data_IF_896238785262
#
_entry.id   IF_896238785262
#
_cell.length_a   1.000
_cell.length_b   1.000
_cell.length_c   1.000
_cell.angle_alpha   90.00
_cell.angle_beta   90.00
_cell.angle_gamma   90.00
#
_symmetry.space_group_name_H-M   'P 1'
#
loop_
_entity.id
_entity.type
_entity.pdbx_description
1 polymer ?
#
# COMPACT_ATOMS: atom_id res chain seq x y z
N UNK A 1 -88.80 2.14 10.77
CA UNK A 1 -88.04 1.00 10.37
C UNK A 1 -86.75 1.78 9.44
N UNK A 2 -85.77 0.67 9.90
CA UNK A 2 -84.25 0.77 9.43
C UNK A 2 -83.36 2.01 8.90
N UNK A 3 -82.95 2.53 9.87
CA UNK A 3 -81.00 2.60 9.28
C UNK A 3 -80.14 3.00 10.23
N UNK A 4 -80.14 2.57 11.58
CA UNK A 4 -78.73 2.72 12.48
C UNK A 4 -77.86 1.68 13.11
N UNK A 5 -77.23 0.86 12.28
CA UNK A 5 -76.53 -0.27 12.54
C UNK A 5 -76.08 -0.69 11.70
N UNK A 6 -74.65 -0.28 10.98
CA UNK A 6 -73.59 -1.06 10.24
C UNK A 6 -72.44 0.07 10.15
N UNK A 7 -72.01 1.08 10.92
CA UNK A 7 -70.75 1.88 10.98
C UNK A 7 -70.13 1.80 12.37
N UNK A 8 -70.72 1.21 13.45
CA UNK A 8 -69.55 0.89 14.20
C UNK A 8 -68.87 -0.05 14.39
N UNK A 9 -68.77 -1.46 13.82
CA UNK A 9 -68.75 -2.67 14.14
C UNK A 9 -67.62 -2.66 12.99
N UNK A 10 -67.31 -1.61 12.42
CA UNK A 10 -66.09 -1.96 11.04
C UNK A 10 -65.43 -0.78 11.95
N UNK A 11 -65.47 0.44 12.72
CA UNK A 11 -64.32 0.60 13.02
C UNK A 11 -63.38 0.06 14.24
N UNK A 12 -64.00 -0.50 15.18
CA UNK A 12 -63.22 -1.77 16.19
C UNK A 12 -62.21 -2.65 15.30
N UNK A 13 -62.56 -3.58 14.26
CA UNK A 13 -61.59 -4.12 13.57
C UNK A 13 -60.69 -3.63 12.93
N UNK A 14 -60.66 -2.62 13.13
CA UNK A 14 -59.12 -1.61 12.27
C UNK A 14 -58.19 -1.32 13.67
N UNK A 15 -58.05 -1.54 14.35
CA UNK A 15 -56.99 -1.52 15.55
C UNK A 15 -56.46 -2.59 16.19
N UNK A 16 -56.77 -4.01 15.84
CA UNK A 16 -56.19 -5.02 16.15
C UNK A 16 -55.09 -5.65 15.22
N UNK A 17 -54.49 -5.12 14.42
CA UNK A 17 -53.74 -5.81 13.04
C UNK A 17 -52.35 -5.12 12.31
N UNK A 18 -51.90 -4.60 13.32
CA UNK A 18 -50.79 -3.77 13.18
C UNK A 18 -49.86 -3.89 14.08
N UNK A 19 -49.64 -5.37 14.39
CA UNK A 19 -48.04 -5.83 14.94
C UNK A 19 -47.46 -5.61 13.57
N UNK A 20 -46.48 -4.45 13.68
CA UNK A 20 -45.78 -4.15 12.87
C UNK A 20 -44.61 -5.16 13.22
N UNK A 21 -44.51 -6.27 12.54
CA UNK A 21 -43.14 -7.25 12.71
C UNK A 21 -42.11 -6.14 12.09
N UNK A 22 -41.50 -5.02 13.06
CA UNK A 22 -40.14 -4.74 12.54
C UNK A 22 -39.48 -5.85 12.52
N UNK A 23 -39.36 -6.78 11.53
CA UNK A 23 -38.08 -7.50 11.16
C UNK A 23 -37.27 -6.25 11.21
N UNK A 24 -36.40 -6.40 12.16
CA UNK A 24 -34.80 -5.48 12.32
C UNK A 24 -34.56 -6.66 11.61
N UNK A 25 -33.84 -6.96 9.58
CA UNK A 25 -32.98 -7.73 9.13
C UNK A 25 -31.74 -7.56 10.41
N UNK A 26 -31.24 -8.61 10.71
CA UNK A 26 -30.01 -9.40 11.39
C UNK A 26 -29.35 -8.96 10.11
N UNK A 27 -28.43 -7.23 9.90
CA UNK A 27 -27.19 -7.22 9.05
C UNK A 27 -26.55 -8.46 9.57
N UNK A 28 -26.20 -9.70 9.26
CA UNK A 28 -25.38 -10.42 9.91
C UNK A 28 -23.86 -9.55 9.73
N UNK A 29 -22.97 -9.83 11.17
CA UNK A 29 -21.55 -9.40 11.74
C UNK A 29 -20.89 -9.33 9.61
N UNK A 30 -19.70 -8.90 9.43
CA UNK A 30 -19.00 -8.91 8.45
C UNK A 30 -17.92 -9.48 9.45
N UNK A 31 -17.22 -10.35 8.57
CA UNK A 31 -15.58 -11.16 9.65
C UNK A 31 -14.70 -10.31 8.60
N UNK A 32 -13.63 -9.83 9.24
CA UNK A 32 -11.97 -9.70 8.71
C UNK A 32 -11.41 -10.58 8.10
N UNK A 33 -10.96 -10.75 7.13
CA UNK A 33 -10.14 -11.90 6.29
C UNK A 33 -9.15 -12.01 6.70
N UNK A 34 -8.49 -10.64 7.04
CA UNK A 34 -6.60 -10.86 7.45
C UNK A 34 -6.64 -9.13 8.13
N UNK A 35 -5.29 -8.75 8.42
CA UNK A 35 -4.87 -7.42 9.48
C UNK A 35 -5.06 -6.46 8.46
N UNK A 36 -6.53 -5.51 9.30
CA UNK A 36 -6.62 -4.76 8.44
C UNK A 36 -6.63 -3.49 8.93
N UNK A 37 -6.52 -1.96 8.64
CA UNK A 37 -6.46 -0.88 8.83
C UNK A 37 -7.91 -0.43 8.86
N UNK A 38 -8.57 0.08 9.82
CA UNK A 38 -9.80 1.06 10.14
C UNK A 38 -9.34 2.59 9.81
N UNK A 39 -9.93 3.17 9.26
CA UNK A 39 -9.34 4.83 8.85
C UNK A 39 -10.64 5.74 9.07
N UNK A 40 -10.28 7.17 9.16
CA UNK A 40 -11.37 8.02 9.66
C UNK A 40 -12.19 8.45 8.66
N UNK A 41 -11.99 7.59 7.36
CA UNK A 41 -12.37 8.39 6.13
C UNK A 41 -11.65 7.13 5.00
N UNK A 42 -12.70 6.89 3.65
CA UNK A 42 -12.28 6.14 2.64
C UNK A 42 -11.68 6.18 1.86
N UNK A 43 -10.21 5.86 2.08
CA UNK A 43 -9.03 6.07 1.81
C UNK A 43 -7.72 5.38 2.50
N UNK A 44 -6.86 4.93 1.74
CA UNK A 44 -5.10 4.97 2.47
C UNK A 44 -4.66 6.08 3.39
N UNK A 45 -4.99 7.16 2.77
CA UNK A 45 -4.45 8.64 3.16
C UNK A 45 -5.29 9.03 4.04
N UNK A 46 -6.56 8.45 4.57
CA UNK A 46 -7.09 9.06 5.84
C UNK A 46 -6.33 8.59 7.13
N UNK A 47 -6.62 9.09 8.22
CA UNK A 47 -5.73 8.80 9.50
C UNK A 47 -6.45 7.82 10.09
N UNK A 48 -5.38 6.61 10.69
CA UNK A 48 -5.23 5.47 11.21
C UNK A 48 -6.63 5.73 12.65
N UNK A 49 -7.45 5.02 12.30
CA UNK A 49 -8.35 4.72 14.00
C UNK A 49 -7.83 3.68 14.69
N UNK A 50 -7.64 2.52 13.98
CA UNK A 50 -7.55 0.89 14.95
C UNK A 50 -6.86 0.21 13.79
N UNK A 51 -6.43 -0.68 14.02
CA UNK A 51 -5.86 -1.98 13.18
C UNK A 51 -6.77 -3.30 14.04
N UNK A 52 -7.69 -4.12 13.07
CA UNK A 52 -8.32 -5.24 13.36
C UNK A 52 -7.83 -6.49 12.91
N UNK A 53 -7.80 -7.11 13.29
CA UNK A 53 -7.29 -8.56 13.52
C UNK A 53 -7.96 -9.62 12.43
N UNK A 54 -7.33 -10.84 11.80
CA UNK A 54 -8.37 -11.68 10.72
C UNK A 54 -9.26 -12.08 12.27
N UNK A 55 -10.21 -12.58 11.53
CA UNK A 55 -11.58 -12.84 11.93
C UNK A 55 -12.25 -11.81 13.48
N UNK A 56 -12.06 -10.60 13.06
CA UNK A 56 -12.64 -9.64 13.71
C UNK A 56 -13.67 -9.48 13.23
N UNK A 57 -14.88 -9.26 13.86
CA UNK A 57 -16.71 -9.17 13.32
C UNK A 57 -16.66 -7.59 13.77
N UNK A 58 -17.63 -6.86 12.60
CA UNK A 58 -18.07 -6.09 12.85
C UNK A 58 -19.35 -5.70 12.31
N UNK A 59 -20.08 -4.73 12.41
CA UNK A 59 -21.11 -4.12 12.20
C UNK A 59 -21.06 -2.98 10.59
N UNK A 60 -21.56 -3.62 9.41
CA UNK A 60 -21.52 -3.04 8.29
C UNK A 60 -22.73 -1.72 7.92
N UNK A 61 -22.08 -0.47 8.47
CA UNK A 61 -23.16 1.00 8.26
C UNK A 61 -23.00 1.66 7.23
N UNK A 62 -22.33 1.70 6.34
CA UNK A 62 -22.27 1.92 4.73
C UNK A 62 -21.69 1.66 3.89
N UNK A 63 -21.38 1.93 2.63
CA UNK A 63 -20.32 1.67 1.93
C UNK A 63 -20.16 3.27 1.08
N UNK A 64 -18.82 3.30 0.52
CA UNK A 64 -18.10 4.42 -0.70
C UNK A 64 -17.32 3.62 -1.45
N UNK A 65 -17.70 3.53 -2.68
CA UNK A 65 -16.51 2.79 -3.57
C UNK A 65 -16.07 1.41 -3.39
N UNK A 66 -14.72 1.33 -3.07
CA UNK A 66 -14.30 0.09 -2.61
C UNK A 66 -13.57 -0.04 -1.20
N UNK A 67 -14.87 1.14 -0.04
CA UNK A 67 -14.75 0.88 1.23
C UNK A 67 -16.08 0.35 1.77
N UNK A 68 -15.66 0.35 2.76
CA UNK A 68 -16.83 -0.03 3.82
C UNK A 68 -16.83 0.51 5.07
N UNK A 69 -18.03 1.44 5.43
CA UNK A 69 -18.01 2.27 6.82
C UNK A 69 -18.40 0.81 7.65
N UNK A 70 -17.90 0.81 8.74
CA UNK A 70 -18.08 -0.18 9.86
C UNK A 70 -17.84 0.22 11.51
N UNK A 71 -18.87 -0.33 11.96
CA UNK A 71 -18.56 -0.16 13.79
C UNK A 71 -17.87 -1.73 14.11
N UNK A 72 -17.14 -1.53 14.95
CA UNK A 72 -15.72 -2.15 15.57
C UNK A 72 -16.15 -1.42 16.58
N UNK A 73 -16.70 -2.52 17.77
CA UNK A 73 -16.08 -1.48 19.17
C UNK A 73 -16.91 -0.35 19.44
N UNK A 74 -16.46 0.60 20.29
CA UNK A 74 -17.03 2.22 20.21
C UNK A 74 -16.30 2.69 19.14
N UNK A 75 -15.49 2.38 17.64
CA UNK A 75 -15.31 3.14 17.20
C UNK A 75 -16.46 2.69 15.83
N UNK A 76 -16.38 4.10 14.97
CA UNK A 76 -16.77 3.71 13.35
C UNK A 76 -16.21 4.62 12.83
N UNK A 77 -15.44 3.67 11.81
CA UNK A 77 -14.39 3.74 10.79
C UNK A 77 -14.55 3.29 9.35
N UNK A 78 -13.71 3.39 8.19
CA UNK A 78 -13.78 2.38 7.01
C UNK A 78 -12.72 1.67 6.18
N UNK A 79 -12.71 0.48 6.02
CA UNK A 79 -11.67 -0.42 5.83
C UNK A 79 -12.33 -0.77 4.74
N UNK A 80 -11.43 -1.64 3.39
CA UNK A 80 -10.98 -2.15 2.50
C UNK A 80 -12.65 -3.08 2.31
N UNK A 81 -13.13 -3.22 1.43
CA UNK A 81 -14.29 -3.79 0.70
C UNK A 81 -13.81 -5.16 0.72
N UNK A 82 -12.79 -5.63 0.34
CA UNK A 82 -12.29 -6.77 -0.11
C UNK A 82 -11.34 -7.38 1.26
N UNK A 83 -11.45 -6.56 2.26
CA UNK A 83 -10.80 -7.24 3.64
C UNK A 83 -11.89 -7.75 4.31
N UNK A 84 -12.91 -8.19 4.12
CA UNK A 84 -14.31 -8.80 4.73
C UNK A 84 -14.46 -9.85 3.60
N UNK A 85 -15.75 -10.24 4.80
CA UNK A 85 -16.51 -11.71 3.62
C UNK A 85 -18.25 -11.53 5.06
N UNK A 86 -18.87 -12.09 4.73
CA UNK A 86 -20.44 -12.20 5.22
C UNK A 86 -20.10 -14.02 5.54
N UNK A 87 -19.89 -14.56 6.54
CA UNK A 87 -20.20 -16.12 6.50
C UNK A 87 -21.34 -16.91 6.06
N UNK A 88 -22.40 -16.38 6.03
CA UNK A 88 -23.84 -16.77 5.20
C UNK A 88 -23.64 -16.50 3.85
N UNK A 89 -22.84 -16.01 2.81
CA UNK A 89 -23.02 -15.93 1.79
C UNK A 89 -21.71 -16.40 0.64
N UNK A 90 -20.56 -16.44 1.64
CA UNK A 90 -19.12 -16.42 0.66
C UNK A 90 -18.15 -17.42 1.84
N UNK A 91 -17.98 -18.82 0.94
CA UNK A 91 -17.35 -19.46 1.53
C UNK A 91 -15.89 -19.01 1.93
N UNK A 92 -14.92 -19.21 2.73
CA UNK A 92 -13.72 -18.79 3.01
C UNK A 92 -12.57 -19.50 2.30
N UNK A 93 -12.50 -18.22 1.12
CA UNK A 93 -11.49 -18.49 -0.19
C UNK A 93 -10.49 -17.57 0.13
N UNK A 94 -9.39 -17.62 1.12
CA UNK A 94 -8.23 -16.88 0.81
C UNK A 94 -7.18 -17.72 1.09
N UNK A 95 -5.61 -17.28 0.37
CA UNK A 95 -4.91 -17.93 0.14
C UNK A 95 -3.89 -17.51 1.25
N UNK A 96 -4.30 -16.78 2.15
CA UNK A 96 -3.18 -16.24 3.77
C UNK A 96 -3.65 -17.38 4.47
N UNK A 97 -4.17 -18.56 4.55
CA UNK A 97 -4.60 -19.20 5.72
C UNK A 97 -3.49 -20.29 6.03
N UNK A 98 -1.99 -20.12 5.48
CA UNK A 98 -0.80 -21.26 4.81
C UNK A 98 0.15 -20.42 5.44
N UNK A 99 0.33 -19.12 6.05
CA UNK A 99 1.49 -18.32 6.47
C UNK A 99 1.34 -18.55 7.87
N UNK A 100 2.79 -19.26 8.27
CA UNK A 100 2.95 -19.50 9.47
C UNK A 100 2.67 -18.09 10.69
N UNK A 101 1.64 -18.36 11.35
CA UNK A 101 1.64 -17.52 12.93
C UNK A 101 2.87 -16.96 13.41
N UNK A 102 3.82 -16.15 13.05
CA UNK A 102 5.28 -16.00 13.41
C UNK A 102 4.94 -15.04 14.97
N UNK A 103 5.86 -15.23 15.81
CA UNK A 103 6.06 -14.96 16.86
C UNK A 103 5.72 -13.12 16.85
N UNK A 104 6.07 -12.82 16.11
CA UNK A 104 6.06 -11.16 15.64
C UNK A 104 4.45 -10.42 15.73
N UNK A 105 3.88 -11.36 14.49
CA UNK A 105 2.42 -11.07 15.08
C UNK A 105 1.54 -11.28 16.65
N UNK A 106 2.32 -12.12 17.37
CA UNK A 106 1.69 -12.25 18.61
C UNK A 106 2.51 -11.58 19.53
N UNK A 107 3.50 -10.12 18.49
CA UNK A 107 3.70 -8.96 19.41
C UNK A 107 3.45 -7.46 19.18
N UNK A 108 2.24 -7.40 17.66
CA UNK A 108 0.79 -6.34 17.77
C UNK A 108 0.28 -7.24 18.70
N UNK A 109 0.38 -8.63 19.07
CA UNK A 109 -1.34 -9.10 19.87
C UNK A 109 -1.15 -8.28 21.40
N UNK A 110 0.41 -8.44 21.47
CA UNK A 110 0.65 -7.87 23.14
C UNK A 110 0.60 -6.27 22.91
N UNK A 111 0.70 -5.20 21.69
CA UNK A 111 0.25 -3.95 22.00
C UNK A 111 -0.71 -4.10 22.03
N UNK A 112 -1.91 -4.60 21.84
CA UNK A 112 -3.23 -4.66 22.13
C UNK A 112 -3.64 -4.80 23.75
N UNK A 113 -2.15 -5.35 24.36
CA UNK A 113 -3.03 -5.46 26.03
C UNK A 113 -3.49 -4.38 26.44
N UNK A 114 -4.91 -4.76 26.37
CA UNK A 114 -5.83 -3.78 27.37
C UNK A 114 -7.07 -3.34 26.60
N UNK A 115 -7.10 -3.56 25.89
CA UNK A 115 -8.26 -3.22 24.53
C UNK A 115 -9.51 -4.44 24.14
N UNK A 116 -9.63 -5.27 24.71
CA UNK A 116 -10.41 -6.00 24.43
C UNK A 116 -11.90 -5.03 24.59
N UNK A 117 -12.61 -4.86 23.64
CA UNK A 117 -13.97 -4.24 23.52
C UNK A 117 -14.90 -5.19 24.40
N UNK A 118 -16.22 -5.05 24.54
CA UNK A 118 -17.29 -5.31 24.98
C UNK A 118 -17.95 -6.73 24.04
N UNK A 119 -17.54 -6.75 23.08
CA UNK A 119 -17.28 -7.88 21.80
C UNK A 119 -16.50 -8.98 21.75
N UNK A 120 -14.91 -8.74 22.52
CA UNK A 120 -14.20 -9.33 22.90
C UNK A 120 -12.96 -9.24 21.49
N UNK A 121 -12.99 -8.40 20.61
CA UNK A 121 -12.40 -7.99 19.81
C UNK A 121 -10.91 -7.28 19.54
N UNK A 122 -9.66 -8.13 19.38
CA UNK A 122 -8.63 -8.02 19.54
C UNK A 122 -8.40 -6.45 18.79
N UNK A 123 -7.38 -5.54 19.17
CA UNK A 123 -7.08 -4.62 17.81
C UNK A 123 -6.00 -3.41 18.44
N UNK A 124 -5.66 -2.90 17.77
CA UNK A 124 -3.88 -1.81 18.20
C UNK A 124 -4.75 -0.42 17.98
N UNK A 125 -3.90 0.60 18.79
CA UNK A 125 -4.50 2.06 18.60
C UNK A 125 -3.24 2.63 17.78
N UNK A 126 -3.71 3.79 16.99
CA UNK A 126 -2.73 4.45 16.22
C UNK A 126 -1.49 4.76 17.37
N UNK A 127 -1.72 4.91 18.13
CA UNK A 127 -0.61 5.81 19.30
C UNK A 127 0.48 4.33 19.19
N UNK A 128 0.13 3.64 19.76
CA UNK A 128 0.50 1.87 19.50
C UNK A 128 1.36 1.63 18.55
N UNK A 129 0.85 1.49 17.78
CA UNK A 129 1.14 1.37 16.00
C UNK A 129 2.36 2.35 16.14
N UNK A 130 2.55 3.59 16.00
CA UNK A 130 3.38 4.40 15.77
C UNK A 130 4.81 4.81 16.81
N UNK A 131 4.12 4.32 18.29
CA UNK A 131 5.35 4.23 18.91
C UNK A 131 5.88 3.14 18.78
N UNK A 132 5.57 1.86 18.39
CA UNK A 132 6.38 0.47 18.21
C UNK A 132 7.15 0.54 16.45
N UNK A 133 6.91 1.33 15.48
CA UNK A 133 7.20 1.46 14.41
C UNK A 133 8.76 2.72 14.37
N UNK A 134 8.30 3.59 15.26
CA UNK A 134 9.04 4.61 15.63
C UNK A 134 10.35 4.07 16.37
N UNK A 135 10.19 3.35 17.28
CA UNK A 135 11.31 2.49 18.30
C UNK A 135 12.32 1.78 17.24
N UNK A 136 11.73 0.31 16.52
CA UNK A 136 11.69 -0.43 15.82
C UNK A 136 12.75 0.47 14.76
N UNK A 137 12.25 1.63 14.11
CA UNK A 137 12.60 1.89 12.94
C UNK A 137 14.38 2.89 13.11
N UNK A 138 14.21 3.47 14.28
CA UNK A 138 15.83 4.21 14.98
C UNK A 138 16.55 3.03 15.37
N UNK A 139 16.09 1.52 15.54
CA UNK A 139 17.39 0.76 16.32
C UNK A 139 17.65 -0.01 15.00
N UNK A 140 17.13 -0.34 14.18
CA UNK A 140 17.53 -0.87 12.76
C UNK A 140 18.18 0.16 12.47
N UNK A 141 18.01 1.38 12.48
CA UNK A 141 18.79 2.09 11.57
C UNK A 141 20.41 2.49 12.38
N UNK A 142 20.28 2.62 13.32
CA UNK A 142 21.37 2.48 14.11
C UNK A 142 22.46 1.19 13.78
N UNK A 143 21.93 0.25 13.97
CA UNK A 143 22.11 -1.34 13.32
C UNK A 143 22.97 -1.08 11.79
N UNK A 144 22.21 -0.24 11.15
CA UNK A 144 23.05 -0.21 9.80
C UNK A 144 23.86 1.07 9.11
N UNK A 145 24.19 1.88 10.29
CA UNK A 145 24.64 3.31 9.44
C UNK A 145 24.69 3.96 11.47
N UNK A 146 25.62 5.38 10.69
CA UNK A 146 26.83 6.42 12.36
C UNK A 146 25.25 7.36 12.27
N UNK A 147 24.41 7.07 11.30
CA UNK A 147 23.85 8.52 11.77
C UNK A 147 22.39 7.78 12.30
N UNK A 148 22.11 8.39 14.22
CA UNK A 148 20.86 8.14 14.45
C UNK A 148 19.65 9.08 14.36
N UNK A 149 20.06 9.84 13.17
CA UNK A 149 18.69 11.06 13.25
C UNK A 149 18.14 11.26 11.51
N UNK A 150 16.82 10.99 11.39
CA UNK A 150 16.21 11.29 10.08
C UNK A 150 15.11 11.79 10.51
N UNK A 151 14.77 12.81 9.50
CA UNK A 151 13.17 13.27 9.70
C UNK A 151 12.03 13.11 8.83
N UNK A 152 12.35 11.95 8.76
CA UNK A 152 11.35 10.54 8.09
C UNK A 152 10.73 10.36 9.37
N UNK A 153 11.36 9.99 10.37
CA UNK A 153 10.64 9.62 11.78
C UNK A 153 9.72 10.70 12.63
N UNK A 154 9.75 12.12 11.90
CA UNK A 154 8.94 13.29 12.68
C UNK A 154 7.82 13.24 12.05
N UNK A 155 7.88 12.91 10.67
CA UNK A 155 6.71 12.95 9.57
C UNK A 155 6.08 12.07 8.94
N UNK A 156 5.95 11.15 10.63
CA UNK A 156 5.38 10.20 9.99
C UNK A 156 3.73 9.59 9.71
N UNK A 157 3.10 10.96 10.07
CA UNK A 157 2.02 11.29 10.03
C UNK A 157 1.72 12.46 8.35
N UNK A 158 2.29 11.34 7.53
CA UNK A 158 2.23 12.31 5.73
C UNK A 158 0.91 12.50 5.62
N UNK A 159 0.20 14.07 6.40
CA UNK A 159 -1.06 14.53 5.81
C UNK A 159 -0.68 15.13 4.34
N UNK A 160 -1.31 13.89 3.59
CA UNK A 160 -2.36 13.97 2.55
C UNK A 160 -3.21 14.59 2.58
N UNK A 161 -3.75 16.37 2.43
CA UNK A 161 -4.71 16.50 2.23
C UNK A 161 -6.07 15.92 1.56
N UNK A 162 -6.84 15.12 2.53
CA UNK A 162 -8.40 14.35 1.52
C UNK A 162 -8.54 15.56 0.70
N UNK A 163 -9.10 16.72 0.73
CA UNK A 163 -9.59 17.75 -0.22
C UNK A 163 -9.27 17.82 -0.95
N UNK A 164 -7.37 17.72 -0.90
CA UNK A 164 -6.54 18.34 -2.48
C UNK A 164 -6.57 16.80 -2.91
N UNK A 165 -6.53 15.89 -2.38
CA UNK A 165 -6.24 14.81 -3.20
C UNK A 165 -7.79 14.71 -4.04
N UNK A 166 -8.81 14.47 -3.32
CA UNK A 166 -9.88 14.60 -4.14
C UNK A 166 -9.98 15.45 -5.28
N UNK A 167 -9.91 16.77 -5.44
CA UNK A 167 -9.81 17.09 -6.35
C UNK A 167 -8.59 17.09 -6.82
N UNK A 168 -7.42 16.36 -7.26
CA UNK A 168 -6.33 16.34 -7.64
C UNK A 168 -7.40 14.55 -8.69
N UNK A 169 -7.72 13.90 -7.81
CA UNK A 169 -8.27 12.57 -8.34
C UNK A 169 -9.30 12.91 -9.52
N UNK A 170 -10.43 13.91 -9.26
CA UNK A 170 -11.55 14.40 -9.67
C UNK A 170 -10.78 14.87 -11.12
N UNK A 171 -10.00 15.61 -11.22
CA UNK A 171 -9.39 16.71 -12.49
C UNK A 171 -8.71 15.12 -13.23
N UNK A 172 -7.76 14.41 -12.57
CA UNK A 172 -7.14 13.11 -13.41
C UNK A 172 -8.36 12.59 -14.27
N UNK A 173 -9.45 11.90 -13.51
CA UNK A 173 -10.49 10.91 -14.08
C UNK A 173 -11.50 11.58 -14.44
N UNK A 174 -11.61 12.56 -14.85
CA UNK A 174 -12.78 13.12 -15.16
C UNK A 174 -13.91 12.80 -16.36
N UNK A 175 -13.05 12.51 -17.16
CA UNK A 175 -13.71 11.83 -18.42
C UNK A 175 -12.76 10.01 -18.36
N UNK A 176 -12.86 9.37 -17.30
CA UNK A 176 -12.41 8.12 -17.35
C UNK A 176 -13.55 7.24 -17.20
N UNK A 177 -13.34 5.93 -17.69
CA UNK A 177 -14.20 4.81 -17.50
C UNK A 177 -13.78 3.91 -17.19
N UNK A 178 -14.31 3.61 -15.97
CA UNK A 178 -13.77 2.57 -15.15
C UNK A 178 -14.42 1.25 -15.21
N UNK A 179 -15.22 1.34 -15.92
CA UNK A 179 -16.13 -0.50 -16.84
C UNK A 179 -15.27 -0.66 -17.72
N UNK A 180 -14.60 0.18 -18.50
CA UNK A 180 -13.48 -0.21 -19.43
C UNK A 180 -12.20 -0.48 -18.72
N UNK A 181 -12.00 0.44 -17.85
CA UNK A 181 -10.44 0.33 -16.91
C UNK A 181 -10.71 -1.52 -16.71
N UNK A 182 -11.98 -1.85 -16.25
CA UNK A 182 -11.73 -3.18 -15.72
C UNK A 182 -12.06 -4.24 -15.91
N UNK A 183 -12.73 -4.28 -17.28
CA UNK A 183 -12.91 -4.87 -18.69
C UNK A 183 -11.93 -5.40 -19.10
N UNK A 184 -10.60 -4.78 -19.10
CA UNK A 184 -9.89 -4.82 -20.00
C UNK A 184 -8.44 -5.40 -18.95
N UNK A 185 -8.50 -4.86 -17.52
CA UNK A 185 -7.65 -5.46 -16.26
C UNK A 185 -8.25 -5.55 -15.58
N UNK A 186 -8.48 -6.91 -15.25
CA UNK A 186 -9.40 -7.29 -13.97
C UNK A 186 -8.34 -7.38 -13.16
N UNK A 187 -8.73 -7.32 -11.90
CA UNK A 187 -7.73 -7.34 -10.77
C UNK A 187 -8.19 -8.29 -9.53
N UNK A 188 -7.98 -9.66 -9.84
CA UNK A 188 -8.04 -10.75 -8.92
C UNK A 188 -7.75 -10.48 -7.26
N UNK A 189 -8.21 -10.93 -6.76
CA UNK A 189 -7.90 -10.75 -4.96
C UNK A 189 -7.06 -11.59 -4.68
N UNK A 190 -6.93 -12.84 -5.02
CA UNK A 190 -5.62 -13.99 -4.88
C UNK A 190 -4.58 -13.66 -5.57
N UNK A 191 -4.23 -12.39 -6.49
CA UNK A 191 -2.94 -12.03 -7.15
C UNK A 191 -1.67 -11.47 -5.91
N UNK A 192 -2.92 -11.03 -5.17
CA UNK A 192 -1.87 -10.05 -4.13
C UNK A 192 -2.10 -10.59 -2.52
N UNK A 193 -1.47 -10.72 -1.90
CA UNK A 193 -1.65 -11.37 -0.52
C UNK A 193 -2.21 -9.91 0.43
N UNK A 194 -2.37 -10.15 1.44
CA UNK A 194 -3.17 -9.23 2.64
C UNK A 194 -2.34 -7.69 3.38
N UNK A 195 -2.83 -7.19 3.73
CA UNK A 195 -2.37 -6.19 4.98
C UNK A 195 -1.34 -6.88 5.68
N UNK A 196 0.06 -7.46 6.06
CA UNK A 196 0.93 -7.55 6.60
C UNK A 196 1.48 -6.21 7.81
N UNK A 197 0.94 -6.23 9.05
CA UNK A 197 2.03 -5.19 9.57
C UNK A 197 3.10 -5.69 9.84
N UNK A 198 4.17 -6.52 10.21
CA UNK A 198 5.04 -6.56 9.88
C UNK A 198 6.07 -6.77 9.25
N UNK A 199 5.69 -7.05 8.34
CA UNK A 199 5.83 -6.12 6.54
C UNK A 199 6.07 -4.16 6.56
N UNK A 200 5.00 -4.12 6.86
CA UNK A 200 4.92 -2.97 7.11
C UNK A 200 6.30 -2.15 8.22
N UNK A 201 6.35 -2.24 9.65
CA UNK A 201 7.05 -2.49 10.26
C UNK A 201 8.68 -2.24 9.86
N UNK A 202 8.70 -3.62 9.16
CA UNK A 202 10.15 -3.83 8.50
C UNK A 202 10.76 -2.99 7.11
N UNK A 203 9.15 -2.39 6.53
CA UNK A 203 9.54 -1.45 5.61
C UNK A 203 9.53 -0.06 6.25
N UNK A 204 8.95 0.21 7.36
CA UNK A 204 9.67 1.74 7.88
C UNK A 204 10.97 1.72 8.34
N UNK A 205 12.02 0.75 8.85
CA UNK A 205 13.21 0.60 9.29
C UNK A 205 13.94 0.80 7.73
N UNK A 206 13.60 0.01 6.61
CA UNK A 206 14.23 0.15 5.51
C UNK A 206 13.89 1.51 5.31
N UNK A 207 12.75 2.18 4.69
CA UNK A 207 12.42 3.09 4.58
C UNK A 207 13.34 4.41 5.07
N UNK A 208 13.32 4.69 6.58
CA UNK A 208 14.53 5.05 7.29
C UNK A 208 15.92 5.42 6.62
N UNK A 209 16.81 3.81 6.73
CA UNK A 209 18.06 3.53 6.33
C UNK A 209 17.79 4.48 4.55
N UNK A 210 16.84 4.39 4.00
CA UNK A 210 17.21 4.71 2.63
C UNK A 210 16.99 6.51 2.55
N UNK A 211 16.25 6.67 3.86
CA UNK A 211 16.40 8.21 3.62
C UNK A 211 17.82 8.69 4.27
N UNK A 212 18.22 8.20 4.71
CA UNK A 212 19.69 8.39 4.71
C UNK A 212 20.53 8.93 3.74
N UNK A 213 20.54 8.64 2.67
CA UNK A 213 20.91 9.19 1.69
C UNK A 213 20.75 10.81 1.67
N UNK A 214 20.39 11.65 2.05
CA UNK A 214 19.37 12.74 1.85
C UNK A 214 18.41 12.94 0.88
N UNK A 215 17.09 13.57 1.59
CA UNK A 215 16.04 14.04 1.15
C UNK A 215 16.04 15.86 1.29
N UNK A 216 15.81 15.58 -0.70
CA UNK A 216 15.14 17.25 -0.77
C UNK A 216 13.91 17.64 -0.10
N UNK A 217 14.18 19.19 0.39
CA UNK A 217 13.20 19.52 1.17
C UNK A 217 12.32 20.18 0.40
N UNK A 218 11.39 19.30 -0.10
CA UNK A 218 10.06 20.06 -1.61
C UNK A 218 8.85 19.70 -1.09
N UNK A 219 8.27 19.73 0.15
CA UNK A 219 6.91 19.35 0.51
C UNK A 219 5.86 19.73 -0.65
N UNK A 220 5.60 20.29 -1.02
CA UNK A 220 4.55 20.70 -2.49
C UNK A 220 5.17 19.54 -3.45
N UNK A 221 6.27 19.36 -4.13
CA UNK A 221 6.45 18.40 -5.16
C UNK A 221 6.35 16.74 -4.91
N UNK A 222 6.73 16.84 -3.43
CA UNK A 222 6.30 15.13 -2.63
C UNK A 222 4.90 15.17 -2.52
N UNK A 223 4.28 16.24 -2.48
CA UNK A 223 2.70 15.65 -2.09
C UNK A 223 1.74 15.57 -3.75
N UNK A 224 2.17 16.76 -4.63
CA UNK A 224 2.17 16.68 -5.94
C UNK A 224 2.33 14.86 -6.22
N UNK A 225 3.32 13.87 -6.17
CA UNK A 225 4.16 12.87 -6.87
C UNK A 225 3.37 12.31 -6.01
N UNK A 226 2.97 11.86 -4.54
CA UNK A 226 2.36 10.81 -3.95
C UNK A 226 0.75 11.46 -4.40
N UNK A 227 0.14 12.34 -4.48
CA UNK A 227 -1.19 12.72 -5.31
C UNK A 227 -1.14 11.02 -6.96
N UNK A 228 -0.18 11.41 -7.49
CA UNK A 228 0.02 10.47 -8.89
C UNK A 228 0.11 9.71 -8.27
N UNK A 229 0.85 8.71 -7.05
CA UNK A 229 0.99 7.34 -6.78
C UNK A 229 -0.21 6.94 -6.01
N UNK A 230 -1.49 8.05 -5.50
CA UNK A 230 -2.79 7.38 -4.59
C UNK A 230 -3.15 7.07 -5.19
N UNK A 231 -3.54 7.91 -6.99
CA UNK A 231 -4.27 7.74 -7.73
C UNK A 231 -4.28 6.13 -8.61
N UNK A 232 -2.84 5.87 -8.76
CA UNK A 232 -2.64 4.08 -9.32
C UNK A 232 -3.05 3.31 -8.17
N UNK A 233 -2.52 3.48 -6.68
CA UNK A 233 -2.90 2.57 -5.76
C UNK A 233 -3.85 2.30 -5.41
N UNK A 234 -5.20 3.34 -6.25
CA UNK A 234 -6.29 2.94 -5.73
C UNK A 234 -7.30 2.24 -6.72
N UNK A 235 -5.47 2.03 -8.16
CA UNK A 235 -6.05 1.37 -9.29
C UNK A 235 -5.50 -0.02 -9.46
N UNK A 236 -4.86 -0.41 -8.60
CA UNK A 236 -4.24 -1.90 -8.08
C UNK A 236 -4.98 -2.73 -7.21
N UNK A 237 -3.86 -3.85 -7.39
CA UNK A 237 -4.89 -4.86 -6.62
C UNK A 237 -5.10 -4.33 -4.85
N UNK A 238 -3.87 -3.60 -4.51
CA UNK A 238 -4.34 -2.49 -2.81
C UNK A 238 -4.36 -1.63 -2.99
N UNK A 239 -5.71 -1.25 -3.36
CA UNK A 239 -6.33 0.17 -3.20
C UNK A 239 -6.07 0.87 -1.67
N UNK A 240 -5.50 -0.17 -0.19
CA UNK A 240 -5.66 0.42 0.92
C UNK A 240 -3.78 0.36 1.04
N UNK A 241 -3.25 0.60 -0.12
CA UNK A 241 -1.76 0.77 0.42
C UNK A 241 -1.51 1.66 0.54
N UNK A 242 -1.10 2.42 1.82
CA UNK A 242 -0.76 3.63 1.85
C UNK A 242 0.58 4.19 1.20
N UNK A 243 0.21 5.48 0.54
CA UNK A 243 1.73 5.75 -0.55
C UNK A 243 2.19 6.64 -0.22
N UNK A 244 3.33 7.27 0.31
CA UNK A 244 4.48 8.40 0.52
C UNK A 244 5.32 8.44 -0.84
N UNK A 245 5.78 9.58 -1.35
CA UNK A 245 6.77 9.91 -2.46
C UNK A 245 7.64 10.93 -1.56
N UNK A 246 9.06 10.34 -1.59
CA UNK A 246 9.94 11.08 -1.11
C UNK A 246 10.98 11.00 -2.29
N UNK A 247 11.85 12.37 -2.39
CA UNK A 247 12.85 12.63 -3.03
C UNK A 247 14.08 12.86 -2.33
N UNK A 248 15.17 11.73 -3.36
CA UNK A 248 16.36 11.09 -2.81
C UNK A 248 17.19 12.62 -3.67
N UNK A 249 18.22 13.41 -2.60
CA UNK A 249 19.18 14.27 -2.95
C UNK A 249 20.62 13.75 -3.87
N UNK A 250 19.84 13.03 -4.68
CA UNK A 250 21.02 11.92 -5.38
C UNK A 250 20.98 12.47 -6.86
N UNK A 251 22.18 12.49 -7.75
CA UNK A 251 22.19 12.51 -9.33
C UNK A 251 22.09 11.44 -9.85
N UNK A 252 22.09 10.36 -9.24
CA UNK A 252 22.05 9.06 -9.30
C UNK A 252 20.63 8.96 -10.61
N UNK A 253 20.37 7.56 -11.44
CA UNK A 253 18.73 7.35 -11.57
C UNK A 253 18.45 6.12 -11.18
N UNK A 254 18.01 6.48 -9.67
CA UNK A 254 17.29 5.69 -8.69
C UNK A 254 16.15 5.34 -8.56
N UNK A 255 15.33 4.51 -8.15
CA UNK A 255 14.10 4.75 -7.56
C UNK A 255 14.06 3.17 -6.75
N UNK A 256 13.53 3.45 -5.52
CA UNK A 256 12.97 2.55 -4.39
C UNK A 256 11.57 2.48 -3.46
N UNK A 257 11.07 1.74 -3.63
CA UNK A 257 10.08 0.90 -2.65
C UNK A 257 10.32 0.44 -1.77
N UNK A 258 9.86 0.74 -0.26
CA UNK A 258 9.53 -0.12 0.65
C UNK A 258 8.04 -0.70 1.21
N UNK A 259 8.42 -1.59 1.44
CA UNK A 259 6.53 -2.27 2.08
C UNK A 259 5.87 -1.43 2.59
N UNK A 260 6.06 -0.63 3.57
CA UNK A 260 5.31 0.74 4.25
C UNK A 260 4.69 1.45 2.98
N UNK A 261 4.86 1.41 2.05
CA UNK A 261 4.38 2.36 0.93
C UNK A 261 5.37 3.35 0.66
N UNK A 262 6.33 3.99 1.19
CA UNK A 262 7.54 4.65 0.38
C UNK A 262 8.25 4.39 -0.14
N UNK A 263 7.86 5.40 -1.33
CA UNK A 263 8.93 5.40 -2.91
C UNK A 263 9.47 6.52 -2.63
N UNK A 264 11.00 5.98 -3.35
CA UNK A 264 11.85 7.15 -3.31
C UNK A 264 12.24 7.04 -4.85
N UNK A 265 12.38 8.57 -4.68
CA UNK A 265 12.91 8.86 -6.53
C UNK A 265 13.95 9.90 -6.38
N UNK A 266 15.38 9.67 -7.05
CA UNK A 266 16.04 10.08 -7.02
C UNK A 266 15.87 11.43 -7.71
N UNK A 267 16.81 12.73 -7.48
CA UNK A 267 16.78 14.05 -8.08
C UNK A 267 17.20 13.88 -9.66
N UNK A 268 17.88 12.95 -9.94
CA UNK A 268 18.60 12.32 -11.38
C UNK A 268 17.71 11.67 -11.90
N UNK A 269 17.05 11.06 -11.66
CA UNK A 269 15.73 10.15 -12.11
C UNK A 269 14.49 11.25 -12.50
N UNK A 270 13.87 11.99 -11.80
CA UNK A 270 13.02 12.84 -11.90
C UNK A 270 13.65 13.78 -12.85
N UNK A 271 14.70 14.50 -13.28
CA UNK A 271 15.08 15.44 -14.31
C UNK A 271 14.57 14.31 -15.62
N UNK A 272 14.89 13.07 -16.08
CA UNK A 272 14.76 12.61 -17.16
C UNK A 272 13.05 12.25 -17.41
N UNK A 273 12.41 12.40 -16.49
CA UNK A 273 10.98 12.00 -16.82
C UNK A 273 10.25 13.34 -17.31
N UNK A 274 9.81 13.46 -18.31
CA UNK A 274 9.34 14.67 -18.56
C UNK A 274 7.78 14.91 -18.85
N UNK A 275 6.81 13.95 -18.06
CA UNK A 275 5.58 14.25 -18.09
C UNK A 275 4.94 13.27 -17.11
N UNK A 276 4.05 13.16 -16.70
CA UNK A 276 3.30 12.96 -15.52
C UNK A 276 2.75 11.36 -15.72
N UNK A 277 2.62 11.30 -16.84
CA UNK A 277 2.27 9.55 -17.61
C UNK A 277 3.79 9.09 -17.04
N UNK A 278 5.09 9.40 -17.37
CA UNK A 278 6.24 8.80 -17.20
C UNK A 278 6.21 8.42 -15.55
N UNK A 279 6.31 9.52 -14.92
CA UNK A 279 6.30 9.11 -13.43
C UNK A 279 5.61 8.12 -12.61
N UNK A 280 4.26 8.36 -13.45
CA UNK A 280 3.08 7.10 -13.38
C UNK A 280 2.97 5.78 -13.23
N UNK A 281 4.00 5.49 -14.86
CA UNK A 281 4.25 4.45 -14.72
C UNK A 281 5.82 4.02 -13.90
N UNK A 282 6.54 4.80 -13.33
CA UNK A 282 7.52 4.71 -12.26
C UNK A 282 7.16 3.88 -11.47
N UNK A 283 6.11 4.95 -10.63
CA UNK A 283 5.41 4.68 -9.57
C UNK A 283 4.61 3.21 -9.85
N UNK A 284 3.50 3.25 -10.95
CA UNK A 284 3.03 1.91 -10.75
C UNK A 284 4.24 0.63 -10.50
N UNK A 285 5.17 1.08 -11.06
CA UNK A 285 6.40 -0.51 -11.35
C UNK A 285 7.01 -0.62 -9.64
N UNK A 286 7.22 0.57 -9.27
CA UNK A 286 7.49 0.45 -7.65
C UNK A 286 6.61 -0.10 -6.78
N UNK A 287 4.82 0.74 -7.00
CA UNK A 287 4.07 -0.12 -6.06
C UNK A 287 4.23 -1.36 -7.33
N UNK A 288 4.16 -2.02 -7.78
CA UNK A 288 3.80 -3.54 -8.46
C UNK A 288 4.65 -4.23 -7.33
N UNK A 289 6.09 -3.73 -7.08
CA UNK A 289 6.90 -4.31 -6.19
C UNK A 289 6.53 -4.87 -4.60
N UNK A 290 6.44 -3.80 -4.21
CA UNK A 290 5.00 -3.58 -3.22
C UNK A 290 3.86 -4.37 -2.93
N UNK A 291 3.08 -4.30 -3.93
CA UNK A 291 1.94 -4.99 -4.03
C UNK A 291 1.60 -6.37 -4.05
N UNK A 292 2.59 -6.96 -4.78
CA UNK A 292 2.83 -8.46 -5.36
C UNK A 292 4.43 -8.69 -4.33
N UNK A 293 4.49 -8.12 -3.27
CA UNK A 293 5.56 -8.74 -2.42
C UNK A 293 6.69 -9.35 -2.57
N UNK A 294 7.04 -8.34 -4.10
CA UNK A 294 8.66 -9.05 -4.78
C UNK A 294 9.66 -9.35 -3.89
N UNK A 295 9.78 -8.78 -3.25
CA UNK A 295 11.33 -8.80 -2.53
C UNK A 295 10.77 -10.26 -0.92
N UNK A 296 10.01 -10.52 -0.75
CA UNK A 296 9.45 -11.45 -0.32
C UNK A 296 9.96 -12.69 -0.92
N UNK A 297 8.94 -12.69 -1.69
CA UNK A 297 9.47 -13.73 -3.34
C UNK A 297 10.58 -13.92 -3.57
N UNK A 298 11.41 -13.19 -3.54
CA UNK A 298 12.66 -13.23 -4.25
C UNK A 298 13.72 -13.74 -2.99
N UNK A 299 13.16 -13.35 -1.92
CA UNK A 299 13.90 -14.24 -0.40
C UNK A 299 13.58 -15.90 -0.80
N UNK A 300 12.37 -16.05 -0.83
CA UNK A 300 12.30 -17.37 -1.11
C UNK A 300 12.87 -18.50 -1.69
N UNK A 301 12.68 -17.37 -3.01
CA UNK A 301 13.41 -18.35 -4.30
C UNK A 301 14.64 -18.33 -4.31
N UNK A 302 15.58 -17.28 -3.70
CA UNK A 302 16.71 -17.32 -3.45
C UNK A 302 17.22 -18.15 -2.83
N UNK A 303 16.98 -19.14 -1.68
CA UNK A 303 17.89 -19.83 -0.61
C UNK A 303 18.17 -21.55 -1.87
N UNK A 304 19.44 -21.45 -1.69
CA UNK A 304 20.10 -22.60 -0.76
C UNK A 304 21.02 -21.89 0.12
N UNK A 305 21.30 -22.78 1.40
CA UNK A 305 22.34 -22.01 2.02
C UNK A 305 22.43 -20.72 2.42
N UNK A 306 21.62 -20.27 3.01
CA UNK A 306 22.40 -19.21 4.32
C UNK A 306 23.29 -20.30 5.12
N UNK A 307 24.15 -20.52 4.96
CA UNK A 307 25.12 -20.94 6.28
C UNK A 307 24.30 -20.23 7.29
N UNK A 308 23.57 -20.48 8.34
CA UNK A 308 23.22 -19.97 9.77
C UNK A 308 24.97 -19.94 10.33
N UNK A 309 25.78 -19.43 9.92
CA UNK A 309 26.94 -19.55 10.43
C UNK A 309 27.89 -18.25 9.76
N UNK A 310 27.96 -17.30 11.13
CA UNK A 310 28.25 -17.00 12.58
C UNK A 310 27.77 -15.57 12.65
N UNK A 311 27.88 -15.53 14.20
CA UNK A 311 27.00 -14.03 14.76
C UNK A 311 25.56 -14.25 15.63
N UNK A 312 25.41 -15.51 16.12
CA UNK A 312 24.10 -15.08 16.92
C UNK A 312 24.56 -15.73 18.10
N UNK A 313 25.74 -16.26 18.51
CA UNK A 313 26.31 -16.44 19.96
C UNK A 313 27.33 -15.24 20.62
N UNK A 314 26.63 -14.72 21.29
CA UNK A 314 27.41 -13.95 22.15
C UNK A 314 26.83 -12.18 21.70
N UNK A 315 26.14 -11.89 22.99
CA UNK A 315 25.43 -10.41 23.27
C UNK A 315 23.83 -10.46 23.39
N UNK A 316 23.00 -10.64 24.61
CA UNK A 316 23.30 -10.02 25.50
C UNK A 316 22.51 -10.42 27.28
N UNK A 317 23.20 -10.92 28.14
CA UNK A 317 22.75 -11.42 29.18
C UNK A 317 22.11 -9.61 30.14
N UNK A 318 21.02 -10.08 30.98
CA UNK A 318 20.62 -9.07 31.86
C UNK A 318 19.67 -8.12 32.02
N UNK A 319 18.87 -7.86 32.29
CA UNK A 319 17.64 -6.64 32.13
C UNK A 319 15.72 -7.36 32.72
N UNK A 320 15.49 -8.34 33.24
CA UNK A 320 14.59 -7.83 33.55
C UNK A 320 13.41 -8.41 32.79
N UNK A 321 12.22 -8.97 33.59
CA UNK A 321 10.85 -10.04 33.20
C UNK A 321 9.61 -9.20 32.50
N UNK A 322 10.11 -9.45 31.67
CA UNK A 322 9.32 -8.60 30.16
C UNK A 322 10.40 -8.84 28.94
N UNK A 323 11.82 -8.63 29.10
CA UNK A 323 12.51 -8.70 27.86
C UNK A 323 12.70 -9.82 26.89
N UNK A 324 12.41 -10.99 27.31
CA UNK A 324 12.77 -12.11 26.42
C UNK A 324 11.72 -12.62 24.98
N UNK A 325 10.71 -12.38 25.07
CA UNK A 325 9.65 -12.45 24.05
C UNK A 325 9.69 -10.95 22.62
N UNK A 326 10.15 -10.19 23.59
CA UNK A 326 10.50 -8.76 22.82
C UNK A 326 11.28 -8.41 21.81
N UNK A 327 12.49 -9.64 22.73
CA UNK A 327 13.80 -9.56 21.76
C UNK A 327 13.49 -10.90 20.67
N UNK A 328 13.11 -12.04 20.68
CA UNK A 328 12.21 -12.47 19.89
C UNK A 328 11.72 -12.08 18.66
N UNK A 329 11.14 -11.26 18.79
CA UNK A 329 10.11 -10.95 18.25
C UNK A 329 10.88 -9.77 17.29
N UNK A 330 11.64 -8.30 18.26
CA UNK A 330 12.94 -7.84 17.50
C UNK A 330 13.65 -8.31 16.27
N UNK A 331 14.40 -9.43 16.86
CA UNK A 331 15.11 -10.52 16.11
C UNK A 331 14.32 -10.45 15.27
N UNK A 332 13.10 -11.15 15.02
CA UNK A 332 12.26 -11.67 13.66
C UNK A 332 12.38 -10.39 12.57
N UNK A 333 11.54 -9.20 13.09
CA UNK A 333 11.58 -8.19 12.45
C UNK A 333 13.08 -7.57 11.98
N UNK A 334 13.98 -7.90 12.85
CA UNK A 334 15.69 -6.97 12.01
C UNK A 334 15.86 -8.35 11.34
N UNK A 335 15.78 -9.38 10.73
CA UNK A 335 15.68 -10.48 10.04
C UNK A 335 15.00 -10.36 8.50
N UNK A 336 13.63 -9.84 8.92
CA UNK A 336 12.97 -9.79 7.95
C UNK A 336 13.38 -8.56 7.21
N UNK A 337 13.48 -7.63 7.82
CA UNK A 337 13.74 -6.08 7.68
C UNK A 337 15.48 -5.82 6.47
N UNK A 338 16.42 -7.11 7.48
CA UNK A 338 17.35 -7.20 6.50
C UNK A 338 16.89 -8.04 5.19
N UNK A 339 16.45 -8.89 5.07
CA UNK A 339 15.91 -9.89 3.83
C UNK A 339 15.92 -8.68 2.85
N UNK A 340 14.46 -7.86 3.33
CA UNK A 340 13.80 -6.94 2.69
C UNK A 340 14.99 -5.88 2.23
N UNK A 341 15.62 -5.41 2.89
CA UNK A 341 16.73 -4.15 2.70
C UNK A 341 17.29 -4.96 1.45
N UNK A 342 18.02 -5.88 1.60
CA UNK A 342 18.65 -6.53 0.59
C UNK A 342 18.60 -6.60 -1.12
N UNK A 343 16.66 -6.70 -1.00
CA UNK A 343 16.23 -6.80 -2.00
C UNK A 343 15.95 -5.78 -2.86
N UNK A 344 15.55 -4.50 -1.75
CA UNK A 344 15.26 -3.00 -1.83
C UNK A 344 16.69 -2.67 -2.37
N UNK A 345 17.79 -3.03 -2.26
CA UNK A 345 19.17 -1.86 -2.67
C UNK A 345 20.03 -3.08 -3.64
N UNK A 346 19.58 -4.29 -4.25
CA UNK A 346 20.22 -4.83 -4.78
C UNK A 346 19.56 -5.19 -5.93
N UNK A 347 20.32 -6.00 -6.92
CA UNK A 347 19.91 -6.23 -8.21
C UNK A 347 18.00 -7.05 -8.03
N UNK A 348 17.55 -6.93 -9.05
CA UNK A 348 16.24 -8.27 -9.04
C UNK A 348 16.76 -9.04 -9.58
N UNK A 349 15.63 -10.22 -9.19
CA UNK A 349 15.10 -11.55 -10.52
C UNK A 349 14.63 -10.70 -12.12
N UNK A 350 14.67 -11.20 -12.89
CA UNK A 350 14.26 -10.94 -13.67
C UNK A 350 12.78 -11.15 -13.62
N UNK A 351 12.46 -12.26 -13.40
CA UNK A 351 11.18 -12.64 -13.59
C UNK A 351 10.13 -11.38 -12.90
N UNK A 352 10.43 -10.77 -11.60
CA UNK A 352 9.87 -10.18 -10.78
C UNK A 352 10.03 -8.62 -11.51
N UNK A 353 10.84 -8.43 -12.17
CA UNK A 353 11.39 -7.21 -12.79
C UNK A 353 9.94 -7.20 -14.17
N UNK A 354 9.89 -8.74 -14.56
CA UNK A 354 9.11 -8.46 -15.98
C UNK A 354 7.52 -8.28 -15.23
N UNK A 355 7.30 -9.27 -14.22
CA UNK A 355 6.10 -8.89 -13.50
C UNK A 355 5.47 -7.42 -13.08
N UNK A 356 6.36 -6.59 -12.37
CA UNK A 356 6.35 -5.68 -12.31
C UNK A 356 6.25 -4.53 -13.18
N UNK A 357 6.94 -4.85 -14.05
CA UNK A 357 6.68 -4.29 -15.74
C UNK A 357 5.01 -4.18 -16.11
N UNK A 358 4.84 -5.48 -16.72
CA UNK A 358 3.56 -5.86 -16.25
C UNK A 358 1.80 -5.18 -15.69
N UNK A 359 2.86 -5.47 -14.51
CA UNK A 359 1.54 -4.88 -14.16
C UNK A 359 1.53 -2.96 -13.77
N UNK A 360 2.90 -2.25 -13.86
CA UNK A 360 2.92 -1.32 -14.31
C UNK A 360 2.25 -0.26 -15.40
N UNK A 361 2.32 -1.39 -16.72
CA UNK A 361 1.56 -0.93 -17.75
C UNK A 361 0.11 -0.96 -17.40
N UNK A 362 -0.36 -2.16 -16.94
CA UNK A 362 -1.62 -2.56 -16.09
C UNK A 362 -2.41 -1.18 -15.08
N UNK A 363 -1.53 -0.92 -14.32
CA UNK A 363 -2.13 -0.08 -13.32
C UNK A 363 -2.29 1.38 -13.75
N UNK A 364 -1.13 1.86 -14.70
CA UNK A 364 -1.08 3.14 -15.38
C UNK A 364 -2.73 2.96 -16.25
N UNK A 365 -2.57 1.93 -17.06
CA UNK A 365 -3.98 2.17 -18.04
C UNK A 365 -5.05 2.30 -17.04
N UNK A 366 -4.89 2.16 -15.91
CA UNK A 366 -6.34 1.32 -14.99
C UNK A 366 -6.12 3.18 -13.86
N UNK A 367 -5.21 3.83 -14.14
CA UNK A 367 -5.34 5.11 -13.28
C UNK A 367 -5.73 5.93 -14.49
N UNK A 368 -5.90 5.90 -15.60
CA UNK A 368 -5.79 6.77 -16.80
C UNK A 368 -5.12 7.40 -17.53
N UNK A 369 -3.85 7.06 -16.80
CA UNK A 369 -2.56 7.81 -17.46
C UNK A 369 -2.33 6.84 -19.34
N UNK A 370 -1.72 7.27 -19.98
CA UNK A 370 -0.92 6.33 -21.46
C UNK A 370 0.09 5.67 -20.66
N UNK A 371 0.10 4.12 -20.51
CA UNK A 371 0.65 3.42 -20.36
C UNK A 371 2.19 3.77 -21.25
N UNK A 372 1.99 3.79 -22.65
CA UNK A 372 3.09 3.49 -23.56
C UNK A 372 4.29 4.98 -23.24
N UNK A 373 3.68 5.98 -22.27
CA UNK A 373 5.08 6.43 -21.79
C UNK A 373 5.83 6.28 -21.10
N UNK A 374 5.79 5.28 -20.16
CA UNK A 374 6.52 4.26 -19.58
C UNK A 374 8.07 4.05 -20.26
N UNK A 375 7.31 3.04 -21.80
CA UNK A 375 8.55 2.93 -22.74
C UNK A 375 9.27 4.03 -23.16
N UNK A 376 9.12 5.43 -23.11
CA UNK A 376 9.70 6.64 -23.44
C UNK A 376 10.56 6.60 -22.07
N UNK A 377 10.57 6.78 -21.26
CA UNK A 377 11.22 7.07 -20.42
C UNK A 377 12.72 5.75 -19.78
N UNK A 378 11.91 4.52 -20.53
CA UNK A 378 12.74 3.28 -20.51
C UNK A 378 13.89 3.31 -21.39
N UNK A 379 13.51 4.05 -22.67
CA UNK A 379 13.98 4.16 -23.98
C UNK A 379 15.46 4.70 -23.26
N UNK A 380 15.00 5.78 -22.84
CA UNK A 380 15.82 7.64 -22.14
C UNK A 380 16.90 6.89 -21.00
N UNK A 381 16.62 6.53 -20.25
CA UNK A 381 17.22 5.35 -19.50
C UNK A 381 18.36 4.51 -20.06
N UNK A 382 18.09 4.14 -20.95
CA UNK A 382 18.86 2.83 -21.58
C UNK A 382 20.07 3.71 -22.41
N UNK A 383 19.36 4.52 -23.36
CA UNK A 383 20.36 5.27 -24.00
C UNK A 383 21.32 5.65 -22.77
N UNK A 384 21.11 6.57 -21.88
CA UNK A 384 21.98 7.10 -21.14
C UNK A 384 23.10 6.59 -20.11
N UNK A 385 22.42 5.23 -20.01
CA UNK A 385 23.50 3.80 -19.60
C UNK A 385 24.32 3.30 -20.85
N UNK A 386 24.10 4.01 -21.87
CA UNK A 386 24.99 3.04 -23.01
C UNK A 386 26.13 4.34 -23.30
N UNK A 387 25.77 5.41 -23.38
CA UNK A 387 26.27 6.77 -23.62
C UNK A 387 27.64 6.88 -22.35
N UNK A 388 27.01 6.40 -21.16
CA UNK A 388 27.94 6.76 -20.00
C UNK A 388 29.31 5.43 -20.22
N UNK A 389 28.91 4.81 -20.89
CA UNK A 389 30.17 3.40 -21.05
C UNK A 389 29.79 2.09 -19.73
N UNK A 390 28.32 2.34 -19.27
CA UNK A 390 28.82 1.21 -18.07
C UNK A 390 29.06 2.13 -16.88
N UNK A 391 29.95 3.05 -17.02
CA UNK A 391 30.33 4.08 -15.73
C UNK A 391 29.16 4.41 -14.70
N UNK A 392 28.35 4.19 -15.06
CA UNK A 392 26.93 4.41 -14.11
C UNK A 392 26.87 3.25 -13.05
N UNK A 393 27.76 3.29 -12.52
CA UNK A 393 27.81 2.90 -11.48
C UNK A 393 26.50 3.04 -9.41
N UNK A 394 25.62 3.87 -10.66
CA UNK A 394 24.54 4.03 -9.67
C UNK A 394 22.95 4.17 -10.67
N UNK A 395 23.00 2.67 -11.38
CA UNK A 395 21.56 2.54 -11.82
C UNK A 395 20.80 0.98 -11.10
N UNK A 396 19.98 0.95 -10.24
CA UNK A 396 19.49 0.09 -10.11
C UNK A 396 19.16 -0.99 -10.68
N UNK A 397 19.08 -0.58 -12.92
CA UNK A 397 18.33 -1.33 -13.38
C UNK A 397 19.47 -2.36 -14.44
N UNK A 398 20.58 -3.03 -12.90
CA UNK A 398 21.05 -4.28 -13.35
C UNK A 398 20.25 -5.54 -13.44
N UNK A 399 19.53 -5.37 -12.93
CA UNK A 399 19.13 -7.06 -13.27
C UNK A 399 18.49 -7.71 -14.72
N UNK A 400 17.00 -7.33 -14.82
CA UNK A 400 16.91 -8.03 -16.16
C UNK A 400 17.41 -7.22 -17.56
N UNK A 401 18.02 -7.15 -18.21
CA UNK A 401 18.35 -6.53 -19.08
C UNK A 401 17.38 -5.43 -19.93
N UNK A 402 17.50 -3.92 -19.98
CA UNK A 402 16.31 -2.76 -20.33
C UNK A 402 16.13 -2.70 -21.55
N UNK A 403 16.52 -3.48 -22.24
CA UNK A 403 16.37 -3.93 -23.71
C UNK A 403 15.68 -5.27 -23.70
N UNK A 404 15.39 -5.91 -23.20
CA UNK A 404 14.58 -7.23 -22.77
C UNK A 404 13.05 -6.62 -22.04
N UNK A 405 13.48 -5.83 -21.58
CA UNK A 405 11.79 -5.41 -20.30
C UNK A 405 11.10 -3.92 -21.68
N UNK A 406 11.82 -3.26 -22.21
CA UNK A 406 11.80 -2.81 -23.54
C UNK A 406 10.58 -3.43 -24.58
N UNK A 407 11.20 -4.22 -24.55
CA UNK A 407 10.84 -5.58 -26.13
C UNK A 407 9.84 -5.94 -25.48
N UNK A 408 9.36 -6.44 -23.99
CA UNK A 408 8.11 -7.03 -23.44
C UNK A 408 7.12 -5.97 -23.47
N UNK A 409 7.09 -5.05 -22.55
CA UNK A 409 6.77 -3.99 -22.68
C UNK A 409 5.62 -3.50 -24.10
N UNK A 410 6.74 -3.78 -25.03
CA UNK A 410 6.38 -2.66 -26.47
C UNK A 410 5.37 -4.11 -26.83
N UNK A 411 5.51 -5.52 -26.71
CA UNK A 411 4.36 -6.54 -26.83
C UNK A 411 3.30 -6.28 -26.21
N UNK A 412 3.40 -6.13 -24.64
CA UNK A 412 2.03 -5.75 -23.95
C UNK A 412 1.11 -4.93 -24.93
N UNK A 413 2.08 -3.18 -24.61
CA UNK A 413 1.21 -2.51 -25.50
C UNK A 413 0.38 -2.43 -26.67
N UNK A 414 1.57 -3.47 -27.70
CA UNK A 414 0.69 -4.03 -29.04
C UNK A 414 -0.22 -5.02 -28.99
N UNK A 415 -0.77 -5.71 -28.12
CA UNK A 415 -1.55 -6.58 -27.49
C UNK A 415 -2.85 -5.79 -27.18
N UNK A 416 -2.33 -4.77 -26.54
CA UNK A 416 -3.71 -4.12 -26.11
C UNK A 416 -4.63 -2.88 -26.94
N UNK A 417 -3.43 -2.91 -27.87
CA UNK A 417 -4.11 -1.41 -28.95
C UNK A 417 -4.44 -0.69 -28.56
N UNK A 418 -3.53 -0.07 -27.55
CA UNK A 418 -4.02 1.45 -26.82
C UNK A 418 -4.01 2.60 -28.14
N UNK A 419 -5.44 3.00 -28.21
CA UNK A 419 -4.65 4.18 -29.29
C UNK A 419 -4.26 5.56 -28.45
N UNK A 420 -3.32 6.08 -29.34
CA UNK A 420 -2.45 7.04 -29.05
C UNK A 420 -2.97 8.49 -28.68
N UNK A 421 -4.30 8.79 -28.84
CA UNK A 421 -5.29 9.47 -28.21
C UNK A 421 -5.88 9.09 -26.70
N UNK A 422 -5.46 7.65 -26.20
CA UNK A 422 -5.79 7.36 -24.57
C UNK A 422 -5.13 7.91 -23.89
N UNK A 423 -5.81 8.11 -22.51
CA UNK A 423 -5.06 8.53 -21.44
C UNK A 423 -4.17 10.24 -21.59
N UNK A 424 -3.98 11.01 -20.48
CA UNK A 424 -3.49 12.08 -20.60
C UNK A 424 -1.80 12.05 -20.31
N UNK A 425 -0.55 12.75 -20.81
CA UNK A 425 0.37 12.74 -19.85
C UNK A 425 0.56 14.01 -19.25
N UNK A 426 -0.17 14.74 -19.10
CA UNK A 426 0.09 15.91 -18.52
C UNK A 426 1.43 16.51 -18.07
N UNK A 427 2.03 16.93 -19.41
CA UNK A 427 3.34 17.32 -19.26
C UNK A 427 3.64 18.35 -19.14
N UNK A 428 3.05 19.87 -19.84
CA UNK A 428 2.78 21.11 -19.23
C UNK A 428 2.55 21.03 -17.48
N UNK A 429 1.84 20.36 -17.26
CA UNK A 429 1.57 21.03 -15.78
C UNK A 429 2.96 19.88 -14.65
N UNK A 430 3.37 18.81 -14.99
CA UNK A 430 4.37 18.29 -14.85
C UNK A 430 5.70 18.69 -14.80
N UNK A 431 5.86 19.57 -16.18
CA UNK A 431 7.61 20.49 -16.55
C UNK A 431 7.26 21.52 -15.33
N UNK A 432 6.29 22.10 -15.36
CA UNK A 432 5.93 23.40 -14.02
C UNK A 432 6.37 23.15 -13.01
N UNK A 433 5.96 21.63 -12.32
CA UNK A 433 6.25 20.89 -11.17
C UNK A 433 7.18 20.91 -10.89
N UNK A 434 8.31 20.10 -11.80
CA UNK A 434 9.91 20.10 -11.95
C UNK A 434 10.39 21.20 -12.18
N UNK A 435 10.23 22.08 -12.35
CA UNK A 435 10.94 23.69 -12.12
C UNK A 435 11.31 23.81 -10.99
N UNK A 436 10.63 23.63 -9.81
CA UNK A 436 10.86 23.44 -8.12
C UNK A 436 12.52 22.63 -7.77
N UNK A 437 12.66 21.82 -8.54
CA UNK A 437 13.35 20.81 -8.45
C UNK A 437 14.94 21.57 -8.48
N UNK A 438 14.90 22.18 -9.54
CA UNK A 438 16.02 23.17 -10.22
C UNK A 438 17.04 24.49 -9.33
N UNK A 439 16.14 24.70 -8.40
CA UNK A 439 16.22 26.23 -7.55
C UNK A 439 16.54 25.92 -6.44
N UNK A 440 17.35 24.23 -5.80
CA UNK A 440 17.58 24.00 -4.81
C UNK A 440 19.27 23.64 -4.88
#
# INVERSE_FOLDING_TARGET
MNRLSTYTALMLLLVLGLSAISATSRIAPITVKSSVDMRNGPGSYYKLLLRLKSGATAKKMDEEQQWLKIKASNKTGWIPRRSTYIEDTEKRTSPDQDQVKTSAEDAFDELADGETDSAGTPSASQAQVAAAVKGFAKDFTSQKTESKNTDLLQNFDGFVSPSAYKEFRNQRLQNWSWDKAQSRFELKANEAAGLDPLREQAGWGIANVIAQQGLVENEALQQYLTHITLVIAENSHRYETPVQVYILDSTSITGYASPNGSIFVSRGLLKLIKNEAEFAFFAAHELAHIVHNHGIKETEKRKPKIKAEQQFEELNQEIGERKEKYKKVEAELTKLANQMYEYTVKDRLDEYEYDADYWAVAYTYRAGYHPGRGLDLLKRINNQQQQLGGQIEKTKWKGASLQKRINKIENQLKDLQIPSSFGRSYEYIFQRKMQALSDN
#
